data_IF_669625995928
#
_entry.id   IF_669625995928
#
_cell.length_a   1.000
_cell.length_b   1.000
_cell.length_c   1.000
_cell.angle_alpha   90.00
_cell.angle_beta   90.00
_cell.angle_gamma   90.00
#
_symmetry.space_group_name_H-M   'P 1'
#
loop_
_entity.id
_entity.type
_entity.pdbx_description
1 polymer ?
#
# COMPACT_ATOMS: atom_id res chain seq x y z
N UNK A 1 -15.25 -5.20 12.61
CA UNK A 1 -13.67 -5.73 13.18
C UNK A 1 -12.35 -5.85 12.10
N UNK A 2 -12.82 -6.54 11.04
CA UNK A 2 -12.11 -6.77 9.96
C UNK A 2 -12.21 -5.60 9.14
N UNK A 3 -13.27 -4.62 8.85
CA UNK A 3 -13.34 -3.65 7.85
C UNK A 3 -12.09 -2.56 8.30
N UNK A 4 -11.95 -2.12 10.02
CA UNK A 4 -10.85 -1.43 9.82
C UNK A 4 -9.90 -1.45 9.96
N UNK A 5 -9.15 -2.52 9.63
CA UNK A 5 -7.83 -2.83 8.87
C UNK A 5 -7.67 -2.52 7.82
N UNK A 6 -8.13 -1.97 6.71
CA UNK A 6 -8.32 -1.44 5.97
C UNK A 6 -8.58 0.35 5.45
N UNK A 7 -8.83 0.71 6.62
CA UNK A 7 -8.89 2.43 7.21
C UNK A 7 -7.93 2.61 7.59
N UNK A 8 -6.74 2.69 6.37
CA UNK A 8 -5.27 3.34 7.10
C UNK A 8 -5.17 4.92 6.31
N UNK A 9 -5.70 5.84 7.67
CA UNK A 9 -5.54 6.60 6.89
C UNK A 9 -4.03 7.54 6.95
N UNK A 10 -4.13 8.45 5.41
CA UNK A 10 -2.65 8.78 5.40
C UNK A 10 -2.42 10.62 4.92
N UNK A 11 -1.84 10.56 6.33
CA UNK A 11 -1.96 12.04 6.27
C UNK A 11 -0.53 12.69 5.85
N UNK A 12 -0.22 13.94 4.89
CA UNK A 12 0.05 14.69 4.47
C UNK A 12 1.39 15.39 6.08
N UNK A 13 2.14 15.64 6.56
CA UNK A 13 2.17 16.55 7.59
C UNK A 13 1.93 17.83 7.64
N UNK A 14 2.24 18.71 6.25
CA UNK A 14 1.68 19.85 6.22
C UNK A 14 -0.04 20.21 5.95
N UNK A 15 -0.85 18.98 5.93
CA UNK A 15 -2.22 19.11 5.79
C UNK A 15 -2.60 18.62 7.70
N UNK A 16 -1.78 18.84 8.56
CA UNK A 16 -1.72 18.33 10.21
C UNK A 16 -0.88 19.99 10.51
N UNK A 17 -0.96 21.06 9.70
CA UNK A 17 0.34 21.78 10.14
C UNK A 17 1.36 21.51 10.97
N UNK A 18 1.74 20.08 10.35
CA UNK A 18 2.86 19.40 11.07
C UNK A 18 4.20 20.33 10.27
N UNK A 19 5.47 20.34 11.62
CA UNK A 19 6.90 20.70 10.86
C UNK A 19 7.90 19.92 11.61
N UNK A 20 9.12 19.74 11.58
CA UNK A 20 10.56 18.94 12.03
C UNK A 20 10.76 20.01 12.97
N UNK A 21 10.70 19.34 13.72
CA UNK A 21 11.36 20.03 15.30
C UNK A 21 13.39 19.47 15.51
N UNK A 22 13.12 18.26 15.07
CA UNK A 22 14.70 18.84 15.09
C UNK A 22 14.85 17.33 14.38
N UNK A 23 16.30 16.38 13.89
CA UNK A 23 16.49 15.49 13.74
C UNK A 23 18.01 15.24 14.46
N UNK A 24 18.44 14.28 14.84
CA UNK A 24 19.79 13.58 15.43
C UNK A 24 20.81 13.70 14.11
N UNK A 25 21.92 14.34 14.60
CA UNK A 25 23.29 14.07 13.25
C UNK A 25 24.04 12.86 13.71
N UNK A 26 23.54 12.07 14.24
CA UNK A 26 24.09 10.89 14.45
C UNK A 26 23.62 9.73 15.65
N UNK A 27 23.30 8.69 15.52
CA UNK A 27 22.82 7.24 16.56
C UNK A 27 23.90 7.75 17.46
N UNK A 28 23.14 7.59 18.56
CA UNK A 28 23.44 7.78 20.47
C UNK A 28 23.86 6.45 20.84
N UNK A 29 25.27 5.78 20.85
CA UNK A 29 25.71 4.49 21.48
C UNK A 29 25.28 3.79 20.56
N UNK A 30 24.86 2.39 21.47
CA UNK A 30 24.63 1.52 20.54
C UNK A 30 23.23 1.42 19.85
N UNK A 31 22.24 2.12 19.38
CA UNK A 31 21.32 2.28 18.84
C UNK A 31 21.99 2.95 16.86
N UNK A 32 21.44 1.92 16.08
CA UNK A 32 21.91 2.42 14.73
C UNK A 32 20.50 3.42 14.12
N UNK A 33 19.41 4.26 14.98
CA UNK A 33 18.51 4.75 14.66
C UNK A 33 18.97 6.07 14.95
N UNK A 34 18.59 6.89 13.96
CA UNK A 34 18.69 8.18 14.25
C UNK A 34 17.70 8.89 14.48
N UNK A 35 17.59 9.38 15.68
CA UNK A 35 16.18 9.98 16.56
C UNK A 35 15.34 11.33 15.30
N UNK A 36 14.53 11.14 14.99
CA UNK A 36 13.49 12.25 14.18
C UNK A 36 12.68 12.58 15.03
N UNK A 37 12.21 14.35 15.25
CA UNK A 37 10.89 14.41 15.63
C UNK A 37 10.29 15.39 15.24
N UNK A 38 8.87 15.92 15.19
CA UNK A 38 8.20 16.31 14.80
C UNK A 38 6.94 16.67 15.00
N UNK A 39 6.39 18.03 14.89
CA UNK A 39 5.08 18.33 15.87
C UNK A 39 3.98 18.60 14.68
N UNK A 40 2.77 17.75 15.42
CA UNK A 40 1.52 18.24 14.12
C UNK A 40 0.18 18.40 15.00
N UNK A 41 -0.48 19.26 14.41
CA UNK A 41 -2.03 19.30 15.38
C UNK A 41 -2.55 18.16 15.49
N UNK A 42 -2.85 17.61 16.25
CA UNK A 42 -4.00 16.06 16.24
C UNK A 42 -5.00 16.62 16.31
N UNK A 43 -5.94 16.60 15.46
CA UNK A 43 -7.46 16.00 15.49
C UNK A 43 -8.24 15.01 15.95
N UNK A 44 -7.62 14.22 16.83
CA UNK A 44 -8.46 13.55 17.50
C UNK A 44 -8.12 11.76 16.84
N UNK A 45 -7.60 11.67 15.58
CA UNK A 45 -7.44 10.51 14.94
C UNK A 45 -5.89 9.35 15.59
N UNK A 46 -5.47 10.44 16.31
CA UNK A 46 -3.96 10.18 16.93
C UNK A 46 -3.86 9.86 17.91
N UNK A 47 -3.98 8.45 18.32
CA UNK A 47 -3.92 8.36 19.94
C UNK A 47 -2.45 8.41 20.39
N UNK A 48 -1.81 9.05 21.55
CA UNK A 48 -0.63 9.10 21.98
C UNK A 48 -0.40 8.05 22.34
N UNK A 49 0.95 7.33 22.27
CA UNK A 49 1.44 5.45 22.81
C UNK A 49 1.14 4.71 21.65
N UNK A 50 0.28 5.21 20.31
CA UNK A 50 0.03 4.31 19.42
C UNK A 50 1.34 4.13 18.07
N UNK A 51 1.31 3.17 17.33
CA UNK A 51 2.19 3.01 16.63
C UNK A 51 1.65 3.83 15.17
N UNK A 52 2.63 4.50 14.62
CA UNK A 52 2.47 5.16 13.48
C UNK A 52 3.51 4.88 12.35
N UNK A 53 3.81 4.56 11.19
CA UNK A 53 4.16 4.40 9.69
C UNK A 53 4.29 5.73 9.46
N UNK A 54 5.35 6.19 8.73
CA UNK A 54 6.42 7.12 8.64
C UNK A 54 7.31 7.20 7.09
N UNK A 55 6.19 7.94 6.17
CA UNK A 55 7.00 8.07 5.37
C UNK A 55 7.77 9.41 4.68
N UNK A 56 8.88 9.26 4.46
CA UNK A 56 10.01 10.29 4.30
C UNK A 56 9.96 10.38 2.65
N UNK A 57 9.29 11.66 2.26
CA UNK A 57 9.56 11.71 0.60
C UNK A 57 10.69 12.11 0.25
N UNK A 58 11.07 11.50 -0.64
CA UNK A 58 12.32 12.45 -1.42
C UNK A 58 11.50 13.57 -2.77
N UNK A 59 12.35 14.07 -3.57
CA UNK A 59 11.87 14.22 -5.04
C UNK A 59 11.17 13.62 -5.79
N UNK A 60 10.30 14.15 -6.50
CA UNK A 60 9.40 13.32 -7.08
C UNK A 60 9.99 12.45 -8.48
N UNK A 61 9.95 10.96 -8.95
CA UNK A 61 10.41 10.27 -9.72
C UNK A 61 9.91 10.46 -10.74
N UNK A 62 10.40 11.55 -12.05
CA UNK A 62 9.31 11.54 -13.62
C UNK A 62 8.85 9.69 -13.96
N UNK A 63 8.51 9.59 -15.19
CA UNK A 63 8.39 8.18 -15.75
C UNK A 63 8.91 7.11 -15.06
N UNK A 64 7.68 7.22 -13.92
CA UNK A 64 7.88 5.16 -12.84
C UNK A 64 6.49 5.19 -13.20
N UNK A 65 5.96 4.07 -12.99
CA UNK A 65 4.57 3.25 -13.52
C UNK A 65 4.35 3.58 -11.92
N UNK A 66 3.07 4.03 -11.38
CA UNK A 66 2.66 4.01 -9.96
C UNK A 66 1.55 3.46 -9.94
N UNK A 67 0.91 3.27 -9.18
CA UNK A 67 -0.32 2.33 -8.10
C UNK A 67 -1.04 3.26 -6.82
N UNK A 68 -2.25 3.48 -6.92
CA UNK A 68 -2.41 3.08 -5.39
C UNK A 68 -2.30 2.02 -4.54
N UNK A 69 -1.90 2.15 -3.09
CA UNK A 69 -1.98 0.94 -2.88
C UNK A 69 -3.09 0.11 -2.55
N UNK A 70 -4.29 0.60 -3.02
CA UNK A 70 -5.42 -0.25 -3.41
C UNK A 70 -5.67 -1.00 -4.34
N UNK A 71 -4.46 -0.94 -5.11
CA UNK A 71 -4.68 -1.67 -6.33
C UNK A 71 -4.19 -2.90 -5.79
N UNK A 72 -3.41 -3.21 -4.52
CA UNK A 72 -2.30 -4.28 -4.26
C UNK A 72 -3.10 -5.02 -3.97
N UNK A 73 -2.64 -6.18 -3.62
CA UNK A 73 -3.29 -7.60 -3.05
C UNK A 73 -1.50 -8.34 -2.83
N UNK A 74 -1.81 -8.86 -1.38
CA UNK A 74 -0.78 -9.68 -0.72
C UNK A 74 -1.03 -11.21 -0.27
N UNK A 75 -0.20 -12.18 -1.24
CA UNK A 75 0.07 -13.36 -0.31
C UNK A 75 1.08 -13.92 -0.64
N UNK A 76 1.42 -14.58 0.51
CA UNK A 76 2.93 -15.04 1.26
C UNK A 76 3.88 -14.53 1.04
N UNK A 77 4.03 -12.93 1.48
CA UNK A 77 5.30 -12.23 0.77
C UNK A 77 5.25 -11.70 -0.81
N UNK A 78 3.99 -12.33 -1.50
CA UNK A 78 4.43 -11.64 -2.70
C UNK A 78 3.04 -10.72 -3.04
N UNK A 79 3.18 -9.70 -3.67
CA UNK A 79 2.25 -8.80 -4.17
C UNK A 79 1.71 -8.59 -5.35
N UNK A 80 0.71 -8.56 -6.03
CA UNK A 80 -0.51 -8.91 -6.65
C UNK A 80 -1.28 -7.52 -7.11
N UNK A 81 -1.83 -7.57 -8.71
CA UNK A 81 -2.72 -6.58 -9.09
C UNK A 81 -3.40 -7.68 -9.76
N UNK A 82 -4.28 -6.78 -10.26
CA UNK A 82 -5.43 -7.25 -10.82
C UNK A 82 -5.49 -6.56 -12.62
N UNK A 83 -5.50 -7.24 -13.78
CA UNK A 83 -5.17 -6.59 -14.83
C UNK A 83 -6.32 -7.12 -15.82
N UNK A 84 -7.48 -6.29 -16.18
CA UNK A 84 -8.75 -6.21 -16.97
C UNK A 84 -8.23 -6.64 -18.35
N UNK A 85 -8.73 -7.70 -18.77
CA UNK A 85 -8.63 -7.98 -19.87
C UNK A 85 -9.43 -7.35 -20.90
N UNK A 86 -10.85 -8.14 -20.30
CA UNK A 86 -11.90 -7.34 -21.14
C UNK A 86 -13.17 -7.18 -20.04
N UNK A 87 -14.17 -6.86 -20.65
CA UNK A 87 -15.44 -6.27 -19.68
C UNK A 87 -15.74 -7.68 -18.58
N UNK A 88 -15.37 -9.07 -18.45
CA UNK A 88 -15.66 -9.92 -17.09
C UNK A 88 -14.24 -10.21 -17.18
N UNK A 89 -13.67 -10.13 -17.17
CA UNK A 89 -11.92 -10.87 -16.93
C UNK A 89 -11.02 -10.39 -16.74
N UNK A 90 -10.42 -10.96 -15.69
CA UNK A 90 -9.19 -10.50 -14.90
C UNK A 90 -7.73 -11.24 -14.95
N UNK A 91 -6.99 -10.82 -15.25
CA UNK A 91 -5.33 -11.86 -14.92
C UNK A 91 -5.01 -11.28 -13.53
N UNK A 92 -4.49 -12.28 -12.48
CA UNK A 92 -3.75 -11.73 -11.42
C UNK A 92 -2.49 -12.04 -11.88
N UNK A 93 -1.64 -10.85 -11.52
CA UNK A 93 -0.06 -10.67 -11.93
C UNK A 93 0.36 -10.16 -10.68
N UNK A 94 1.72 -11.11 -10.65
CA UNK A 94 2.52 -10.54 -9.75
C UNK A 94 3.33 -9.05 -9.81
N UNK A 95 3.53 -8.85 -9.21
CA UNK A 95 4.48 -7.25 -9.35
C UNK A 95 5.90 -7.19 -8.40
N UNK A 96 6.84 -6.51 -8.75
CA UNK A 96 7.34 -6.37 -7.59
C UNK A 96 7.56 -4.59 -7.05
N UNK A 97 7.15 -4.20 -6.51
CA UNK A 97 7.51 -2.58 -5.76
C UNK A 97 8.67 -2.15 -5.35
N UNK A 98 8.28 -0.51 -5.47
CA UNK A 98 9.47 0.28 -5.20
C UNK A 98 9.28 1.13 -3.93
N UNK A 99 9.70 2.47 -4.53
CA UNK A 99 9.15 3.15 -3.65
C UNK A 99 8.10 2.99 -3.17
N UNK A 100 7.34 4.09 -1.81
CA UNK A 100 5.92 4.35 -1.70
C UNK A 100 5.84 5.58 -0.33
N UNK A 101 4.61 6.58 -1.40
CA UNK A 101 4.94 7.20 -0.37
C UNK A 101 3.31 7.14 0.57
N UNK A 102 3.09 6.33 0.60
CA UNK A 102 1.88 5.24 1.78
C UNK A 102 0.43 5.49 0.84
N UNK A 103 0.37 6.06 -0.01
CA UNK A 103 -0.82 6.50 -0.58
C UNK A 103 -0.68 5.98 -2.05
N UNK A 104 0.63 5.77 -2.96
CA UNK A 104 0.77 5.27 -4.14
C UNK A 104 2.21 4.27 -3.75
N UNK A 105 2.54 3.39 -4.97
CA UNK A 105 3.64 2.51 -4.82
C UNK A 105 4.23 2.52 -6.32
N UNK A 106 5.49 2.92 -6.28
CA UNK A 106 6.36 2.38 -7.56
C UNK A 106 6.04 1.19 -7.93
N UNK A 107 5.71 0.48 -9.23
CA UNK A 107 5.97 -1.06 -9.78
C UNK A 107 6.92 -1.13 -10.25
N UNK A 108 8.05 -2.07 -9.65
CA UNK A 108 8.85 -2.50 -10.80
C UNK A 108 9.45 -2.74 -11.60
N UNK A 109 8.17 -4.11 -11.88
CA UNK A 109 8.17 -5.38 -12.48
C UNK A 109 6.58 -5.90 -12.77
N UNK A 110 6.14 -5.67 -13.50
CA UNK A 110 4.47 -6.70 -13.83
C UNK A 110 4.17 -5.72 -14.61
N UNK A 111 3.78 -4.27 -14.35
CA UNK A 111 2.76 -3.45 -15.22
C UNK A 111 3.95 -3.05 -16.34
N UNK A 112 2.70 -3.00 -17.45
CA UNK A 112 3.06 -1.98 -18.60
C UNK A 112 2.03 -0.98 -18.45
N UNK A 113 3.03 0.03 -19.51
CA UNK A 113 2.19 1.56 -19.95
C UNK A 113 0.78 0.90 -20.60
N UNK A 114 -0.27 1.67 -20.39
CA UNK A 114 -1.76 1.31 -21.21
C UNK A 114 -2.10 -0.37 -20.26
N UNK A 115 -1.80 -0.65 -19.57
CA UNK A 115 -2.75 -1.61 -18.63
C UNK A 115 -3.74 -1.28 -18.24
N UNK A 116 -4.91 -1.37 -18.08
CA UNK A 116 -5.81 -1.57 -17.49
C UNK A 116 -6.40 -2.30 -15.57
N UNK A 117 -5.65 -1.70 -14.86
CA UNK A 117 -5.67 -1.87 -13.75
C UNK A 117 -6.81 -1.78 -12.40
N UNK A 118 -7.18 -2.85 -11.85
CA UNK A 118 -7.97 -2.54 -10.37
C UNK A 118 -7.33 -1.99 -9.50
N UNK A 119 -7.92 -0.61 -9.70
CA UNK A 119 -7.31 0.53 -8.39
C UNK A 119 -8.40 -0.09 -7.07
N UNK A 120 -9.69 -0.03 -7.15
CA UNK A 120 -10.42 -0.27 -6.00
C UNK A 120 -11.45 -1.83 -6.81
N UNK A 121 -11.14 -2.26 -4.86
CA UNK A 121 -12.16 -3.96 -4.77
C UNK A 121 -11.27 -4.65 -5.57
N UNK A 122 -9.94 -4.40 -5.64
CA UNK A 122 -8.75 -5.64 -5.83
C UNK A 122 -8.92 -7.26 -4.64
N UNK A 123 -9.25 -6.59 -3.14
CA UNK A 123 -9.58 -7.63 -2.94
C UNK A 123 -10.41 -8.54 -3.03
N UNK A 124 -11.79 -8.05 -3.45
CA UNK A 124 -13.19 -8.48 -4.17
C UNK A 124 -12.59 -9.31 -5.19
N UNK A 125 -12.37 -9.15 -6.46
CA UNK A 125 -12.05 -9.91 -7.14
C UNK A 125 -10.94 -10.74 -6.93
N UNK A 126 -9.95 -10.86 -6.08
CA UNK A 126 -8.91 -11.91 -5.80
C UNK A 126 -9.91 -12.87 -4.65
N UNK A 127 -11.18 -12.50 -4.29
CA UNK A 127 -12.38 -13.59 -3.27
C UNK A 127 -12.90 -14.12 -4.29
N UNK A 128 -13.52 -13.78 -5.36
CA UNK A 128 -13.86 -14.44 -6.64
C UNK A 128 -13.06 -14.95 -7.42
N UNK A 129 -12.37 -14.81 -7.52
CA UNK A 129 -11.11 -15.95 -8.42
C UNK A 129 -10.84 -17.04 -7.49
N UNK A 130 -10.55 -16.96 -6.31
CA UNK A 130 -10.37 -18.16 -5.44
C UNK A 130 -11.95 -18.96 -5.23
N UNK A 131 -13.12 -18.49 -5.51
CA UNK A 131 -13.84 -18.99 -5.26
C UNK A 131 -14.63 -19.96 -6.46
N UNK A 132 -14.15 -19.71 -7.95
CA UNK A 132 -14.14 -20.45 -8.88
C UNK A 132 -13.01 -21.14 -9.06
N UNK A 133 -12.33 -21.10 -8.07
CA UNK A 133 -11.11 -22.33 -8.28
C UNK A 133 -11.30 -23.65 -7.91
N UNK A 134 -12.54 -23.48 -7.04
CA UNK A 134 -13.12 -24.39 -5.66
C UNK A 134 -13.89 -25.45 -7.04
N UNK A 135 -13.20 -26.72 -7.43
CA UNK A 135 -14.10 -27.63 -8.23
C UNK A 135 -15.16 -27.96 -7.44
N UNK A 136 -16.51 -28.04 -8.34
CA UNK A 136 -17.71 -28.87 -7.61
C UNK A 136 -17.26 -30.05 -7.86
N UNK A 137 -17.43 -30.75 -6.58
CA UNK A 137 -17.78 -32.12 -6.15
C UNK A 137 -18.90 -32.28 -6.82
N UNK A 138 -18.70 -32.94 -8.32
CA UNK A 138 -19.78 -33.83 -8.39
C UNK A 138 -20.45 -35.24 -7.39
N UNK A 139 -21.07 -35.20 -6.61
CA UNK A 139 -21.56 -36.38 -6.06
C UNK A 139 -22.50 -36.86 -7.21
N UNK A 140 -21.90 -37.62 -7.78
CA UNK A 140 -22.47 -39.15 -8.56
C UNK A 140 -22.83 -39.83 -7.26
N UNK A 141 -24.46 -40.17 -7.04
CA UNK A 141 -24.78 -41.55 -6.74
C UNK A 141 -24.85 -42.75 -7.32
#
# INVERSE_FOLDING_TARGET
AASDVYKRQVYELGELKGHLLSYGKASGGTSFYVPVTFEFDNRGDVIPGSYVEVYLLSSEMPDVLALPVTALTEEQGLYFIYLQLDEEGYKKQEVTLGASDGKEVQILTGLKAGDRVVTKGAYQVKLASASNAIPAHSHEH
#
